data_IF_938015235000
#
_entry.id   IF_938015235000
#
_cell.length_a   1.000
_cell.length_b   1.000
_cell.length_c   1.000
_cell.angle_alpha   90.00
_cell.angle_beta   90.00
_cell.angle_gamma   90.00
#
_symmetry.space_group_name_H-M   'P 1'
#
loop_
_entity.id
_entity.type
_entity.pdbx_description
1 polymer ?
#
# COMPACT_ATOMS: atom_id res chain seq x y z
N UNK A 1 21.50 -1.20 -15.89
CA UNK A 1 20.39 -0.44 -16.13
C UNK A 1 19.21 -0.07 -14.61
N UNK A 2 20.09 0.54 -13.42
CA UNK A 2 19.17 0.85 -12.01
C UNK A 2 18.71 2.07 -12.18
N UNK A 3 17.59 2.41 -12.69
CA UNK A 3 17.05 3.87 -12.79
C UNK A 3 15.59 3.27 -12.01
N UNK A 4 15.52 4.67 -10.81
CA UNK A 4 13.99 4.85 -10.69
C UNK A 4 12.86 4.11 -12.02
N UNK A 5 12.16 3.46 -11.13
CA UNK A 5 10.68 2.86 -11.81
C UNK A 5 9.83 3.83 -11.33
N UNK A 6 9.13 4.20 -12.52
CA UNK A 6 7.78 5.48 -12.62
C UNK A 6 6.62 4.20 -11.41
N UNK A 7 5.57 4.73 -10.35
CA UNK A 7 4.83 3.90 -9.88
C UNK A 7 3.65 3.63 -10.38
N UNK A 8 3.09 4.41 -11.62
CA UNK A 8 2.33 3.86 -12.58
C UNK A 8 2.55 2.95 -13.36
N UNK A 9 4.10 2.89 -14.19
CA UNK A 9 4.79 1.97 -15.15
C UNK A 9 4.55 0.88 -14.26
N UNK A 10 4.86 0.78 -12.71
CA UNK A 10 4.89 -0.72 -12.09
C UNK A 10 3.81 -1.32 -11.39
N UNK A 11 2.97 -0.05 -11.52
CA UNK A 11 1.42 -0.70 -11.52
C UNK A 11 0.69 -1.61 -12.49
N UNK A 12 1.15 -1.09 -13.44
CA UNK A 12 0.34 -1.47 -14.23
C UNK A 12 0.39 -2.31 -15.51
N UNK A 13 2.23 -3.16 -15.08
CA UNK A 13 3.11 -4.29 -15.44
C UNK A 13 2.55 -5.49 -14.12
N UNK A 14 2.23 -4.63 -12.90
CA UNK A 14 2.50 -5.82 -11.82
C UNK A 14 0.99 -6.14 -11.42
N UNK A 15 0.19 -4.93 -11.35
CA UNK A 15 -1.15 -4.83 -10.40
C UNK A 15 -2.47 -5.16 -11.26
N UNK A 16 -2.23 -4.74 -12.55
CA UNK A 16 -3.54 -3.99 -13.27
C UNK A 16 -4.46 -4.97 -13.24
N UNK A 17 -3.64 -6.36 -13.06
CA UNK A 17 -4.73 -7.63 -14.21
C UNK A 17 -5.33 -8.50 -11.87
N UNK A 18 -4.79 -8.00 -11.23
CA UNK A 18 -5.18 -8.40 -10.01
C UNK A 18 -6.65 -8.09 -9.65
N UNK A 19 -7.45 -8.51 -9.12
CA UNK A 19 -8.97 -8.44 -8.93
C UNK A 19 -9.12 -7.53 -8.03
N UNK A 20 -8.11 -7.22 -6.66
CA UNK A 20 -8.30 -6.80 -5.69
C UNK A 20 -6.77 -6.17 -5.55
N UNK A 21 -6.35 -4.95 -6.41
CA UNK A 21 -5.87 -3.98 -6.01
C UNK A 21 -5.69 -2.55 -5.38
N UNK A 22 -4.69 -2.24 -4.98
CA UNK A 22 -4.70 -0.73 -4.52
C UNK A 22 -3.68 -0.07 -5.10
N UNK A 23 -3.90 1.07 -4.83
CA UNK A 23 -2.79 2.52 -5.18
C UNK A 23 -3.12 3.49 -4.17
N UNK A 24 -2.36 3.91 -3.31
CA UNK A 24 -2.31 4.70 -1.96
C UNK A 24 -1.04 5.72 -3.16
N UNK A 25 -1.54 6.87 -3.14
CA UNK A 25 -0.14 7.70 -4.04
C UNK A 25 0.08 9.14 -2.96
N UNK A 26 1.17 9.44 -3.40
CA UNK A 26 2.04 10.61 -2.57
C UNK A 26 1.52 12.24 -3.23
N UNK A 27 0.54 11.75 -4.43
CA UNK A 27 0.39 13.32 -5.16
C UNK A 27 1.48 13.31 -6.28
N UNK A 28 0.67 13.77 -7.81
CA UNK A 28 1.17 14.06 -8.75
C UNK A 28 3.35 15.08 -8.55
N UNK A 29 3.82 14.09 -9.51
CA UNK A 29 5.05 14.29 -9.33
C UNK A 29 6.09 15.16 -7.98
N UNK A 30 5.36 13.87 -7.20
CA UNK A 30 5.81 13.85 -5.71
C UNK A 30 7.76 13.58 -5.88
N UNK A 31 7.91 14.23 -5.05
CA UNK A 31 9.71 14.31 -4.84
C UNK A 31 10.19 13.77 -3.24
N UNK A 32 8.93 13.71 -2.63
CA UNK A 32 8.85 13.63 -1.15
C UNK A 32 7.74 12.96 -0.71
N UNK A 33 7.60 12.12 0.34
CA UNK A 33 6.62 11.18 0.86
C UNK A 33 6.33 9.07 0.61
N UNK A 34 5.25 8.51 0.50
CA UNK A 34 5.43 7.71 0.36
C UNK A 34 4.49 7.28 -0.56
N UNK A 35 4.90 6.39 -1.79
CA UNK A 35 3.77 5.83 -2.09
C UNK A 35 3.53 4.00 -2.19
N UNK A 36 2.06 3.46 -2.66
CA UNK A 36 2.20 2.48 -2.36
C UNK A 36 1.42 1.41 -3.29
N UNK A 37 1.76 0.24 -3.62
CA UNK A 37 0.81 -0.12 -5.09
C UNK A 37 0.98 -1.65 -4.43
N UNK A 38 0.04 -2.20 -4.69
CA UNK A 38 -0.15 -3.42 -4.35
C UNK A 38 -1.70 -4.28 -5.06
N UNK A 39 -1.69 -5.85 -4.19
CA UNK A 39 -2.84 -6.30 -4.29
C UNK A 39 -3.42 -7.04 -2.45
N UNK A 40 -4.32 -7.48 -2.67
CA UNK A 40 -4.93 -8.03 -1.08
C UNK A 40 -5.86 -9.24 -1.98
N UNK A 41 -6.60 -9.76 -0.22
CA UNK A 41 -7.49 -10.56 -0.65
C UNK A 41 -8.75 -10.19 0.37
N UNK A 42 -10.32 -9.70 -0.23
CA UNK A 42 -11.08 -9.07 0.91
C UNK A 42 -11.10 -10.17 2.19
N UNK A 43 -11.27 -9.21 3.05
CA UNK A 43 -10.84 -9.55 4.40
C UNK A 43 -12.67 -9.05 4.93
N UNK A 44 -13.67 -10.11 5.44
CA UNK A 44 -14.75 -9.67 5.58
C UNK A 44 -14.79 -9.94 7.01
N UNK A 45 -13.70 -9.90 7.75
CA UNK A 45 -13.55 -9.61 9.25
C UNK A 45 -13.80 -8.32 9.60
N UNK A 46 -14.13 -8.47 11.18
CA UNK A 46 -14.34 -7.16 11.31
C UNK A 46 -13.32 -6.19 12.42
N UNK A 47 -11.88 -7.27 12.22
CA UNK A 47 -10.54 -6.76 12.43
C UNK A 47 -9.87 -5.56 12.60
N UNK A 48 -10.11 -5.07 10.89
CA UNK A 48 -9.63 -3.98 10.32
C UNK A 48 -10.18 -3.21 11.26
N UNK A 49 -11.69 -2.88 11.65
CA UNK A 49 -12.14 -1.76 12.56
C UNK A 49 -12.20 -1.90 14.11
N UNK A 50 -11.09 -2.85 14.57
CA UNK A 50 -10.92 -3.25 16.00
C UNK A 50 -9.57 -3.13 15.93
N UNK A 51 -8.83 -2.38 15.31
CA UNK A 51 -7.68 -2.21 15.10
C UNK A 51 -7.10 -1.01 15.79
N UNK A 52 -6.73 -0.55 16.92
CA UNK A 52 -6.06 1.00 16.92
C UNK A 52 -5.17 1.53 16.02
N UNK A 53 -5.77 2.27 15.05
CA UNK A 53 -4.67 3.25 13.90
C UNK A 53 -4.03 4.27 14.66
N UNK A 54 -3.75 4.82 15.99
CA UNK A 54 -3.07 5.24 16.46
C UNK A 54 -1.85 5.22 16.87
N UNK A 55 -2.09 3.62 17.20
CA UNK A 55 -0.44 3.00 18.03
C UNK A 55 0.24 3.37 16.32
N UNK A 56 1.51 3.87 16.84
CA UNK A 56 2.31 4.17 15.74
C UNK A 56 2.98 2.88 15.48
N UNK A 57 3.34 2.39 14.14
CA UNK A 57 4.19 1.40 14.29
C UNK A 57 5.95 1.61 14.48
N UNK A 58 6.53 1.01 14.98
CA UNK A 58 8.00 0.88 14.91
C UNK A 58 8.50 1.88 13.45
N UNK A 59 9.68 2.45 13.70
CA UNK A 59 10.27 3.23 12.20
C UNK A 59 11.10 2.16 12.16
N UNK A 60 11.08 2.47 10.37
CA UNK A 60 11.34 1.11 9.88
C UNK A 60 11.42 2.15 8.48
N UNK A 61 13.02 1.61 8.04
CA UNK A 61 13.87 2.60 6.33
C UNK A 61 13.03 2.02 5.45
N UNK A 62 11.89 1.22 5.30
CA UNK A 62 10.49 0.87 4.34
C UNK A 62 9.22 1.52 4.51
N UNK A 63 9.91 2.26 5.51
CA UNK A 63 8.12 3.32 5.30
C UNK A 63 7.30 2.78 6.63
N UNK A 64 6.00 3.96 6.72
CA UNK A 64 4.67 3.73 7.66
C UNK A 64 4.46 3.38 7.33
N UNK A 65 3.88 1.81 6.08
CA UNK A 65 3.18 1.17 6.18
C UNK A 65 3.37 -0.23 5.81
N UNK A 66 3.74 -1.32 6.45
CA UNK A 66 4.55 -2.75 6.50
C UNK A 66 3.13 -3.45 6.01
N UNK A 67 2.40 -3.53 5.29
CA UNK A 67 0.80 -4.08 4.86
C UNK A 67 0.18 -4.50 6.67
N UNK A 68 -0.87 -4.46 6.21
CA UNK A 68 -2.08 -4.92 7.15
C UNK A 68 -2.73 -4.84 6.14
N UNK A 69 -4.15 -3.88 6.47
CA UNK A 69 -5.43 -3.18 5.53
C UNK A 69 -5.58 -2.18 4.92
N UNK A 70 -5.73 -2.72 3.59
CA UNK A 70 -5.96 -0.77 3.13
C UNK A 70 -7.66 -1.23 2.68
N UNK A 71 -8.64 -0.22 2.52
CA UNK A 71 -9.55 -0.04 2.04
C UNK A 71 -10.42 0.85 2.46
N UNK A 72 -11.33 1.36 2.65
CA UNK A 72 -12.44 2.19 3.05
C UNK A 72 -13.66 2.04 4.30
N UNK A 73 -14.24 3.27 4.58
CA UNK A 73 -15.69 3.08 5.42
C UNK A 73 -16.17 4.22 4.97
N UNK A 74 -17.52 3.66 4.84
CA UNK A 74 -18.41 4.58 4.26
C UNK A 74 -19.13 5.61 5.39
N UNK A 75 -19.89 6.61 5.29
CA UNK A 75 -19.88 7.64 6.59
C UNK A 75 -21.17 6.76 7.65
N UNK A 76 -22.03 5.64 6.99
CA UNK A 76 -22.65 5.01 7.45
C UNK A 76 -22.28 3.85 8.09
N UNK A 77 -21.39 3.92 8.53
CA UNK A 77 -20.48 2.63 8.71
C UNK A 77 -20.16 1.56 8.33
N UNK A 78 -20.46 0.98 7.03
CA UNK A 78 -20.25 -0.29 6.85
C UNK A 78 -18.79 0.20 5.62
N UNK A 79 -17.92 -1.21 5.50
CA UNK A 79 -16.50 -0.70 5.55
C UNK A 79 -15.98 -2.38 4.31
N UNK A 80 -15.20 -2.36 3.84
CA UNK A 80 -15.00 -2.93 2.76
C UNK A 80 -13.23 -3.12 2.88
N UNK A 81 -12.26 -4.32 3.63
CA UNK A 81 -11.07 -3.86 3.31
C UNK A 81 -10.06 -5.13 2.47
N UNK A 82 -9.21 -4.85 2.34
CA UNK A 82 -7.88 -5.46 1.74
C UNK A 82 -7.03 -6.07 2.62
N UNK A 83 -6.71 -7.49 3.02
CA UNK A 83 -5.90 -7.80 3.43
C UNK A 83 -4.44 -8.21 2.74
N UNK A 84 -3.66 -6.86 2.93
CA UNK A 84 -2.50 -6.46 1.99
C UNK A 84 -1.83 -8.02 1.50
N UNK A 85 -1.25 -8.79 0.83
CA UNK A 85 -0.62 -9.45 0.21
C UNK A 85 1.07 -9.17 0.17
N UNK A 86 0.55 -8.08 -1.00
CA UNK A 86 1.72 -8.54 -1.86
C UNK A 86 1.87 -7.23 -2.52
N UNK A 87 3.33 -5.85 -1.94
CA UNK A 87 3.08 -4.51 -2.41
C UNK A 87 4.01 -4.08 -2.29
N UNK A 88 4.52 -2.70 -3.09
CA UNK A 88 5.70 -1.89 -3.11
C UNK A 88 5.81 -0.76 -2.74
N UNK A 89 6.20 -0.71 -2.01
CA UNK A 89 6.63 1.10 -1.20
C UNK A 89 7.45 1.73 -1.49
N UNK A 90 7.37 3.01 -2.25
CA UNK A 90 8.31 3.72 -3.03
C UNK A 90 8.19 4.67 -1.92
N UNK A 91 9.88 5.26 -1.64
CA UNK A 91 10.75 6.56 -1.21
C UNK A 91 10.55 7.26 -1.87
N UNK A 92 10.05 8.60 -2.44
CA UNK A 92 9.80 9.26 -3.50
C UNK A 92 11.48 10.59 -3.35
N UNK A 93 11.34 10.56 -2.30
CA UNK A 93 12.61 11.41 -1.35
C UNK A 93 14.28 10.62 -1.80
N UNK A 94 14.25 9.38 -1.58
CA UNK A 94 15.97 8.19 -1.46
C UNK A 94 15.57 7.64 -2.83
N UNK A 95 14.93 8.00 -3.77
CA UNK A 95 14.65 6.67 -4.83
C UNK A 95 14.73 5.49 -4.52
N UNK A 96 13.55 5.08 -3.58
CA UNK A 96 14.10 3.60 -3.11
C UNK A 96 12.37 3.08 -3.67
N UNK A 97 12.61 2.04 -3.57
CA UNK A 97 11.74 0.71 -3.73
C UNK A 97 11.93 -0.09 -2.84
N UNK A 98 10.60 -0.71 -2.18
CA UNK A 98 11.41 -1.95 -1.45
C UNK A 98 9.57 -2.94 -1.59
N UNK A 99 10.28 -3.70 -1.86
CA UNK A 99 9.03 -5.23 -1.98
C UNK A 99 8.23 -6.05 -0.80
N UNK A 100 7.08 -6.30 -0.58
CA UNK A 100 6.41 -7.14 0.04
C UNK A 100 5.54 -8.27 0.00
N UNK A 101 5.93 -9.29 0.22
CA UNK A 101 5.32 -10.51 0.08
C UNK A 101 5.55 -12.17 0.31
N UNK A 102 5.19 -12.40 1.03
CA UNK A 102 5.72 -14.19 0.70
C UNK A 102 6.61 -14.53 -0.19
N UNK A 103 7.38 -15.02 -0.65
CA UNK A 103 8.57 -15.54 -1.62
C UNK A 103 7.54 -16.88 -1.88
#
# INVERSE_FOLDING_TARGET
MTGWIDPEAAFAHLFADAPHAFWLDAGVDARSGWSWIGEGRPDASAQPMHRDATTPSAADDAGPFRGGWVGWRTYEGEAAFLRVERFLAFDHAARRVFAFGDP
#
